data_IF_954091337876
#
_entry.id   IF_954091337876
#
_cell.length_a   1.000
_cell.length_b   1.000
_cell.length_c   1.000
_cell.angle_alpha   90.00
_cell.angle_beta   90.00
_cell.angle_gamma   90.00
#
_symmetry.space_group_name_H-M   'P 1'
#
loop_
_entity.id
_entity.type
_entity.pdbx_description
1 polymer ?
#
# COMPACT_ATOMS: atom_id res chain seq x y z
N UNK A 1 -63.85 53.62 15.54
CA UNK A 1 -64.12 53.71 13.69
C UNK A 1 -63.68 52.35 13.40
N UNK A 2 -64.59 51.65 12.60
CA UNK A 2 -64.84 50.56 11.58
C UNK A 2 -63.97 49.81 11.89
N UNK A 3 -64.11 47.93 11.96
CA UNK A 3 -63.96 47.29 12.00
C UNK A 3 -64.37 46.21 10.45
N UNK A 4 -63.47 45.96 9.60
CA UNK A 4 -63.56 44.67 8.91
C UNK A 4 -62.27 44.55 8.10
N UNK A 5 -62.32 42.71 8.75
CA UNK A 5 -61.99 41.68 7.82
C UNK A 5 -61.62 41.75 6.58
N UNK A 6 -60.08 41.33 6.33
CA UNK A 6 -60.38 39.89 4.95
C UNK A 6 -58.98 39.16 5.05
N UNK A 7 -58.81 37.74 5.11
CA UNK A 7 -58.15 36.69 5.22
C UNK A 7 -57.06 37.15 4.16
N UNK A 8 -55.75 36.22 4.66
CA UNK A 8 -54.66 35.38 3.62
C UNK A 8 -55.48 34.21 3.11
N UNK A 9 -54.87 33.70 2.24
CA UNK A 9 -55.32 32.38 1.43
C UNK A 9 -54.65 31.76 1.44
N UNK A 10 -55.16 29.99 1.72
CA UNK A 10 -54.49 28.97 1.94
C UNK A 10 -53.49 28.76 1.03
N UNK A 11 -52.42 28.07 1.71
CA UNK A 11 -51.21 27.53 0.94
C UNK A 11 -50.74 26.52 1.64
N UNK A 12 -50.50 25.00 1.25
CA UNK A 12 -50.44 23.55 1.86
C UNK A 12 -49.51 23.45 2.52
N UNK A 13 -49.74 22.67 4.12
CA UNK A 13 -48.66 21.75 4.17
C UNK A 13 -47.82 20.48 3.75
N UNK A 14 -46.96 20.11 3.32
CA UNK A 14 -46.61 19.29 2.53
C UNK A 14 -46.33 17.87 3.52
N UNK A 15 -47.19 17.01 3.68
CA UNK A 15 -47.10 15.46 4.34
C UNK A 15 -45.90 14.64 3.39
N UNK A 16 -45.29 14.57 3.99
CA UNK A 16 -43.91 13.58 3.95
C UNK A 16 -43.84 11.91 4.53
N UNK A 17 -44.26 11.41 3.78
CA UNK A 17 -44.96 9.71 4.32
C UNK A 17 -43.64 9.24 5.27
N UNK A 18 -43.94 8.47 6.31
CA UNK A 18 -43.01 7.72 6.59
C UNK A 18 -42.78 6.88 6.20
N UNK A 19 -42.03 7.08 5.04
CA UNK A 19 -40.90 5.25 4.95
C UNK A 19 -40.83 4.10 5.63
N UNK A 20 -40.88 2.89 6.09
CA UNK A 20 -40.65 2.26 7.10
C UNK A 20 -39.52 1.70 6.63
N UNK A 21 -38.37 1.70 7.88
CA UNK A 21 -37.21 0.86 7.33
C UNK A 21 -37.67 -0.63 7.12
N UNK A 22 -37.23 -0.74 5.83
CA UNK A 22 -37.48 -2.55 5.36
C UNK A 22 -35.85 -2.56 5.69
N UNK A 23 -35.54 -3.27 6.85
CA UNK A 23 -33.95 -3.67 6.62
C UNK A 23 -33.25 -4.42 6.19
N UNK A 24 -33.17 -3.49 5.66
CA UNK A 24 -31.75 -4.42 4.38
C UNK A 24 -31.05 -5.65 4.94
N UNK A 25 -31.60 -6.87 4.22
CA UNK A 25 -30.35 -8.30 4.44
C UNK A 25 -29.07 -8.03 4.44
N UNK A 26 -28.33 -8.01 5.27
CA UNK A 26 -27.12 -7.83 5.33
C UNK A 26 -26.52 -8.75 3.88
N UNK A 27 -26.11 -8.09 2.98
CA UNK A 27 -25.34 -8.87 1.81
C UNK A 27 -24.23 -9.67 2.93
N UNK A 28 -24.51 -10.68 2.82
CA UNK A 28 -22.99 -11.97 3.41
C UNK A 28 -22.04 -11.05 1.84
N UNK A 29 -20.79 -11.19 2.17
CA UNK A 29 -19.50 -10.91 1.47
C UNK A 29 -19.87 -12.40 0.41
N UNK A 30 -19.11 -12.01 -0.44
CA UNK A 30 -18.91 -12.97 -1.62
C UNK A 30 -18.26 -13.80 -0.63
N UNK A 31 -18.79 -15.07 -0.90
CA UNK A 31 -17.87 -16.57 -0.20
C UNK A 31 -16.45 -16.54 -0.53
N UNK A 32 -16.11 -16.07 0.48
CA UNK A 32 -14.31 -15.82 0.55
C UNK A 32 -13.74 -16.96 0.07
N UNK A 33 -13.29 -17.31 -1.02
CA UNK A 33 -12.68 -18.24 -1.59
C UNK A 33 -11.44 -18.94 0.15
N UNK A 34 -11.26 -20.25 0.10
CA UNK A 34 -10.85 -21.29 0.96
C UNK A 34 -9.44 -21.15 0.25
N UNK A 35 -8.32 -20.74 1.22
CA UNK A 35 -7.04 -20.77 1.08
C UNK A 35 -6.53 -22.38 1.45
N UNK A 36 -6.85 -23.03 2.77
CA UNK A 36 -6.88 -24.27 3.04
C UNK A 36 -5.29 -24.43 2.84
N UNK A 37 -4.91 -25.48 2.64
CA UNK A 37 -3.22 -26.03 2.81
C UNK A 37 -2.03 -25.18 1.27
N UNK A 38 -3.22 -24.24 0.88
CA UNK A 38 -2.59 -23.74 -0.66
C UNK A 38 -1.68 -22.55 0.24
N UNK A 39 -2.38 -22.32 1.33
CA UNK A 39 -2.09 -20.57 1.42
C UNK A 39 -0.34 -20.35 1.50
N UNK A 40 -0.15 -20.96 1.63
CA UNK A 40 1.74 -20.38 1.35
C UNK A 40 2.15 -20.20 -0.09
N UNK A 41 1.26 -20.67 -1.08
CA UNK A 41 1.20 -20.50 -2.59
C UNK A 41 0.74 -18.99 -2.69
N UNK A 42 -0.56 -18.44 -2.14
CA UNK A 42 -0.61 -17.29 -2.25
C UNK A 42 -0.46 -16.09 -1.28
N UNK A 43 1.09 -16.34 -0.25
CA UNK A 43 1.36 -15.57 0.33
C UNK A 43 2.96 -15.30 -0.22
N UNK A 44 3.25 -16.27 -1.75
CA UNK A 44 4.31 -15.97 -2.29
C UNK A 44 5.43 -16.99 -2.28
N UNK A 45 5.23 -18.55 -1.37
CA UNK A 45 6.19 -18.97 -1.57
C UNK A 45 7.08 -19.75 -3.18
N UNK A 46 6.56 -19.58 -3.89
CA UNK A 46 7.00 -19.97 -5.65
C UNK A 46 6.59 -18.34 -5.66
N UNK A 47 7.17 -17.25 -5.12
CA UNK A 47 7.02 -16.16 -5.40
C UNK A 47 6.31 -15.43 -7.07
N UNK A 48 4.81 -15.93 -6.56
CA UNK A 48 3.62 -15.78 -7.27
C UNK A 48 3.75 -16.59 -9.20
N UNK A 49 4.67 -17.22 -9.09
CA UNK A 49 4.92 -17.98 -10.38
C UNK A 49 3.54 -18.47 -10.87
N UNK A 50 3.07 -17.72 -12.70
CA UNK A 50 2.03 -17.88 -12.63
C UNK A 50 0.61 -17.94 -11.95
N UNK A 51 0.70 -16.83 -11.25
CA UNK A 51 -0.45 -15.92 -10.57
C UNK A 51 -0.77 -15.06 -10.86
N UNK A 52 0.34 -14.09 -11.33
CA UNK A 52 -0.20 -12.99 -11.70
C UNK A 52 -0.24 -12.76 -13.27
N UNK A 53 0.37 -13.54 -13.90
CA UNK A 53 -0.66 -12.77 -15.70
C UNK A 53 -0.97 -14.65 -16.31
N UNK A 54 -2.34 -14.92 -16.40
CA UNK A 54 -3.50 -13.63 -15.94
C UNK A 54 -3.63 -13.80 -14.27
N UNK A 55 -3.89 -12.79 -14.05
CA UNK A 55 -4.13 -12.21 -12.11
C UNK A 55 -5.16 -13.45 -11.71
N UNK A 56 -4.83 -14.36 -11.10
CA UNK A 56 -5.52 -15.69 -10.34
C UNK A 56 -6.56 -15.30 -9.68
N UNK A 57 -7.89 -15.14 -9.86
CA UNK A 57 -8.90 -14.50 -9.08
C UNK A 57 -8.42 -14.87 -7.46
N UNK A 58 -8.15 -15.84 -6.64
CA UNK A 58 -8.15 -16.27 -5.32
C UNK A 58 -7.10 -15.26 -4.82
N UNK A 59 -5.72 -15.02 -5.53
CA UNK A 59 -5.23 -13.43 -5.44
C UNK A 59 -5.45 -12.69 -5.52
N UNK A 60 -6.04 -12.64 -6.68
CA UNK A 60 -6.83 -11.09 -6.42
C UNK A 60 -7.86 -10.56 -5.41
N UNK A 61 -8.32 -11.63 -4.90
CA UNK A 61 -9.38 -11.22 -3.18
C UNK A 61 -8.66 -11.03 -2.55
N UNK A 62 -7.26 -12.01 -2.29
CA UNK A 62 -6.62 -11.37 -1.35
C UNK A 62 -5.62 -10.31 -1.42
N UNK A 63 -5.52 -10.00 -2.24
CA UNK A 63 -4.57 -8.66 -2.57
C UNK A 63 -5.82 -7.42 -2.05
N UNK A 64 -7.00 -7.34 -2.40
CA UNK A 64 -7.63 -6.74 -2.46
C UNK A 64 -8.28 -6.97 -0.66
N UNK A 65 -8.09 -7.96 -0.59
CA UNK A 65 -8.65 -7.84 1.16
C UNK A 65 -7.44 -7.31 1.99
N UNK A 66 -6.10 -7.26 1.70
CA UNK A 66 -5.06 -6.60 2.17
C UNK A 66 -5.12 -5.32 1.61
N UNK A 67 -5.31 -4.44 0.77
CA UNK A 67 -5.89 -3.21 0.75
C UNK A 67 -6.64 -2.88 0.93
N UNK A 68 -8.05 -3.52 1.47
CA UNK A 68 -8.85 -2.85 2.21
C UNK A 68 -8.76 -2.59 3.81
N UNK A 69 -7.64 -3.50 4.49
CA UNK A 69 -6.87 -3.69 6.04
C UNK A 69 -6.17 -1.94 5.73
N UNK A 70 -5.49 -1.27 4.66
CA UNK A 70 -4.78 0.18 4.39
C UNK A 70 -6.45 0.64 4.31
N UNK A 71 -6.96 0.23 3.58
CA UNK A 71 -8.22 1.86 3.75
C UNK A 71 -8.80 1.81 4.96
N UNK A 72 -8.79 0.57 5.26
CA UNK A 72 -9.27 1.14 7.09
C UNK A 72 -8.13 1.65 8.01
N UNK A 73 -6.83 1.86 7.44
CA UNK A 73 -6.06 2.62 8.53
C UNK A 73 -6.53 4.35 8.23
N UNK A 74 -6.48 3.99 7.10
CA UNK A 74 -6.73 5.59 6.43
C UNK A 74 -8.56 6.18 7.10
N UNK A 75 -9.22 5.20 6.90
CA UNK A 75 -10.30 5.87 7.87
C UNK A 75 -10.36 5.97 9.09
N UNK A 76 -9.40 5.29 9.78
CA UNK A 76 -9.41 5.35 11.39
C UNK A 76 -8.18 6.71 11.54
N UNK A 77 -7.34 7.26 11.29
CA UNK A 77 -7.01 8.07 11.33
C UNK A 77 -7.91 9.75 11.25
N UNK A 78 -7.19 10.40 11.89
CA UNK A 78 -7.34 11.92 12.20
C UNK A 78 -6.65 12.85 11.32
N UNK A 79 -7.32 12.98 9.75
CA UNK A 79 -6.39 13.48 8.48
C UNK A 79 -6.95 15.04 8.18
N UNK A 80 -7.71 15.35 9.13
CA UNK A 80 -8.17 17.15 9.17
C UNK A 80 -7.24 17.79 9.57
N UNK A 81 -6.48 18.84 8.74
CA UNK A 81 -5.25 19.49 9.42
C UNK A 81 -5.49 20.77 10.65
N UNK A 82 -7.08 20.91 10.47
CA UNK A 82 -7.80 21.81 11.58
C UNK A 82 -7.95 21.28 12.53
N UNK A 83 -8.06 20.23 12.71
CA UNK A 83 -8.35 18.89 13.98
C UNK A 83 -7.47 19.01 15.04
N UNK A 84 -7.52 19.19 16.16
CA UNK A 84 -6.75 18.84 17.74
C UNK A 84 -6.25 17.49 17.49
N UNK A 85 -7.07 16.73 17.33
CA UNK A 85 -6.46 15.39 17.32
C UNK A 85 -6.45 15.23 15.45
N UNK A 86 -5.71 15.64 15.00
CA UNK A 86 -5.15 15.43 13.25
C UNK A 86 -3.71 14.37 13.81
N UNK A 87 -4.02 13.59 13.06
CA UNK A 87 -2.47 12.24 13.14
C UNK A 87 -2.68 11.36 14.49
N UNK A 88 -3.78 11.39 14.85
CA UNK A 88 -4.48 10.41 15.75
C UNK A 88 -5.37 9.86 15.64
N UNK A 89 -5.28 7.97 15.85
CA UNK A 89 -6.72 7.36 15.51
C UNK A 89 -7.93 8.25 16.42
N UNK A 90 -8.74 7.93 15.54
CA UNK A 90 -10.49 8.02 15.66
C UNK A 90 -10.87 6.90 16.56
N UNK A 91 -10.60 5.86 16.77
CA UNK A 91 -11.72 4.89 16.80
C UNK A 91 -10.93 3.97 17.82
N UNK A 92 -11.52 3.64 19.37
CA UNK A 92 -11.08 2.45 20.19
C UNK A 92 -10.58 1.37 19.31
N UNK A 93 -9.35 0.70 19.93
CA UNK A 93 -8.82 -0.81 19.50
C UNK A 93 -9.83 -1.72 19.52
N UNK A 94 -10.77 -2.01 20.18
CA UNK A 94 -11.34 -2.85 19.93
C UNK A 94 -12.76 -2.75 19.05
N UNK A 95 -12.76 -1.84 18.58
CA UNK A 95 -13.60 -1.46 17.45
C UNK A 95 -13.26 -0.89 16.45
N UNK A 96 -11.74 -0.94 16.20
CA UNK A 96 -11.33 -0.34 15.31
C UNK A 96 -11.68 -1.05 13.78
N UNK A 97 -11.61 -1.86 13.51
CA UNK A 97 -11.90 -2.53 12.07
C UNK A 97 -13.61 -2.42 11.72
N UNK A 98 -14.03 -2.35 13.16
CA UNK A 98 -15.95 -2.17 12.79
C UNK A 98 -16.13 -0.77 12.24
N UNK A 99 -15.63 -0.21 12.90
CA UNK A 99 -15.99 1.35 12.62
C UNK A 99 -15.19 1.78 11.43
N UNK A 100 -14.01 1.41 10.94
CA UNK A 100 -13.35 1.46 9.61
C UNK A 100 -13.92 0.80 8.63
N UNK A 101 -14.92 0.18 8.49
CA UNK A 101 -15.45 -0.50 7.24
C UNK A 101 -15.40 -1.89 7.22
N UNK A 102 -14.47 -2.59 8.37
CA UNK A 102 -14.11 -4.14 8.11
C UNK A 102 -14.60 -4.88 9.08
N UNK A 103 -16.12 -4.68 9.40
CA UNK A 103 -16.67 -5.57 10.41
C UNK A 103 -16.63 -6.87 10.84
N UNK A 104 -16.72 -7.83 9.86
CA UNK A 104 -16.83 -8.93 9.28
C UNK A 104 -15.31 -9.85 8.97
N UNK A 105 -13.81 -9.10 9.54
CA UNK A 105 -12.88 -9.06 9.05
C UNK A 105 -12.16 -10.57 9.25
N UNK A 106 -12.57 -10.81 10.74
CA UNK A 106 -12.52 -12.24 11.75
C UNK A 106 -11.10 -11.74 12.06
N UNK A 107 -10.83 -10.78 12.32
CA UNK A 107 -9.46 -10.31 13.38
C UNK A 107 -9.63 -9.31 13.87
N UNK A 108 -8.90 -9.05 15.21
CA UNK A 108 -8.75 -8.52 16.04
C UNK A 108 -7.72 -7.85 16.81
N UNK A 109 -7.79 -6.25 16.56
CA UNK A 109 -6.88 -5.38 16.80
C UNK A 109 -6.23 -5.40 18.05
N UNK A 110 -4.51 -5.47 17.79
CA UNK A 110 -4.05 -6.08 19.68
C UNK A 110 -3.09 -4.70 19.90
N UNK A 111 -2.63 -4.04 18.62
CA UNK A 111 -1.86 -2.63 18.66
C UNK A 111 -2.01 -1.95 17.86
N UNK A 112 -1.95 -0.03 18.46
CA UNK A 112 -1.90 0.68 17.41
C UNK A 112 -0.27 1.18 17.32
N UNK A 113 -0.26 1.58 16.26
CA UNK A 113 1.21 1.52 15.68
C UNK A 113 1.58 3.46 15.55
N UNK A 114 2.64 3.85 16.26
CA UNK A 114 3.24 5.12 15.71
C UNK A 114 4.18 5.66 15.42
N UNK A 115 4.80 5.92 14.27
CA UNK A 115 6.21 6.78 14.04
C UNK A 115 6.39 8.01 14.30
N UNK A 116 7.71 8.17 14.83
CA UNK A 116 8.17 9.79 15.02
C UNK A 116 9.02 10.32 14.20
N UNK A 117 9.10 11.39 13.86
CA UNK A 117 10.01 12.30 13.14
C UNK A 117 11.22 12.66 14.09
N UNK A 118 12.29 12.02 13.76
CA UNK A 118 13.46 12.55 14.89
C UNK A 118 14.03 13.72 14.93
N UNK A 119 13.79 14.17 13.88
CA UNK A 119 14.29 16.06 13.55
C UNK A 119 13.21 16.66 14.00
N UNK A 120 13.41 17.95 14.77
CA UNK A 120 12.92 19.20 14.80
C UNK A 120 12.92 20.26 13.30
N UNK A 121 11.45 19.71 12.95
CA UNK A 121 10.88 20.08 11.20
C UNK A 121 11.36 22.40 11.77
N UNK A 122 11.83 22.80 10.46
CA UNK A 122 11.89 24.46 10.39
C UNK A 122 10.88 25.15 10.59
N UNK A 123 10.36 26.18 10.70
CA UNK A 123 9.28 27.13 11.46
C UNK A 123 8.37 27.37 9.95
N UNK A 124 8.48 26.69 9.54
CA UNK A 124 7.83 27.24 7.88
C UNK A 124 7.25 25.48 7.44
N UNK A 125 7.55 24.38 8.18
CA UNK A 125 6.62 23.49 8.20
C UNK A 125 4.74 23.39 8.14
N UNK A 126 4.37 22.85 7.66
CA UNK A 126 3.04 22.68 7.85
C UNK A 126 2.43 22.03 8.97
N UNK A 127 1.38 22.23 9.77
CA UNK A 127 1.26 22.21 10.82
C UNK A 127 1.04 20.50 11.18
N UNK A 128 1.19 19.64 10.60
CA UNK A 128 0.59 18.38 10.87
C UNK A 128 1.97 17.97 11.20
N UNK A 129 3.31 18.18 10.96
CA UNK A 129 4.56 18.01 11.10
C UNK A 129 5.36 18.80 11.95
N UNK A 130 4.31 19.61 12.68
CA UNK A 130 4.58 20.16 14.61
C UNK A 130 4.66 19.24 15.86
N UNK A 131 3.90 17.89 15.37
CA UNK A 131 3.72 16.71 16.16
C UNK A 131 4.94 15.65 15.92
N UNK A 132 5.90 15.32 16.78
CA UNK A 132 6.66 14.10 16.83
C UNK A 132 6.50 13.16 16.04
N UNK A 133 5.02 12.90 16.45
CA UNK A 133 4.46 11.15 16.78
C UNK A 133 3.12 11.31 16.06
N UNK A 134 3.13 10.53 15.15
CA UNK A 134 1.82 10.41 14.63
C UNK A 134 1.34 8.84 14.48
N UNK A 135 0.12 8.43 14.27
CA UNK A 135 -0.58 6.99 14.30
C UNK A 135 -0.22 7.05 12.62
N UNK A 136 0.30 5.36 12.54
CA UNK A 136 0.44 4.65 11.20
C UNK A 136 0.18 4.05 10.50
N UNK A 137 -1.00 3.27 11.65
CA UNK A 137 -1.67 2.16 11.36
C UNK A 137 -1.55 1.40 12.85
N UNK A 138 -1.97 -0.05 12.69
CA UNK A 138 -2.21 -1.21 13.32
C UNK A 138 -1.47 -2.59 12.98
N UNK A 139 -1.62 -3.29 14.26
CA UNK A 139 -1.32 -4.75 14.27
C UNK A 139 -2.69 -5.16 14.76
N UNK A 140 -2.61 -6.84 13.87
CA UNK A 140 -4.28 -7.60 14.11
C UNK A 140 -4.08 -8.81 14.00
N UNK A 141 -4.56 -9.59 14.79
CA UNK A 141 -4.27 -10.73 14.63
C UNK A 141 -5.21 -12.09 14.17
N UNK A 142 -5.63 -12.94 13.07
CA UNK A 142 -6.82 -13.03 12.91
C UNK A 142 -7.42 -14.36 14.37
N UNK A 143 -8.40 -14.27 14.48
CA UNK A 143 -9.12 -14.71 15.83
C UNK A 143 -10.25 -15.38 15.64
N UNK A 144 -11.08 -15.29 14.22
CA UNK A 144 -11.97 -15.97 14.27
C UNK A 144 -11.94 -17.71 14.07
N UNK A 145 -12.90 -18.90 14.21
CA UNK A 145 -12.39 -20.05 13.78
C UNK A 145 -12.98 -19.91 11.96
N UNK A 146 -13.99 -19.31 11.64
CA UNK A 146 -14.26 -19.77 10.56
C UNK A 146 -13.03 -18.73 9.40
N UNK A 147 -12.39 -17.87 9.77
CA UNK A 147 -11.53 -17.30 8.58
C UNK A 147 -10.30 -17.74 9.00
N UNK A 148 -9.88 -18.59 10.37
CA UNK A 148 -8.60 -19.59 10.88
C UNK A 148 -8.88 -20.59 9.05
N UNK A 149 -10.08 -21.10 9.34
CA UNK A 149 -10.55 -22.45 8.47
C UNK A 149 -10.32 -22.01 7.24
N UNK A 150 -10.78 -20.94 6.87
CA UNK A 150 -10.53 -20.62 5.38
C UNK A 150 -8.80 -20.25 4.72
N UNK A 151 -8.46 -19.50 5.76
CA UNK A 151 -7.05 -19.18 5.35
C UNK A 151 -5.77 -20.39 5.82
N UNK A 152 -6.29 -21.28 6.26
CA UNK A 152 -5.67 -22.41 6.80
C UNK A 152 -4.73 -21.91 7.91
N UNK A 153 -4.38 -20.78 8.41
CA UNK A 153 -3.29 -20.30 9.36
C UNK A 153 -3.99 -19.75 10.48
N UNK A 154 -3.11 -19.34 11.36
CA UNK A 154 -2.81 -18.40 12.18
C UNK A 154 -2.26 -16.68 11.39
N UNK A 155 -2.72 -15.83 10.81
CA UNK A 155 -2.63 -14.99 9.82
C UNK A 155 -2.94 -13.66 10.98
N UNK A 156 -1.22 -13.39 11.15
CA UNK A 156 -0.82 -11.20 11.96
C UNK A 156 -0.69 -10.75 10.67
N UNK A 157 -2.00 -9.42 10.49
CA UNK A 157 -1.55 -8.61 9.76
C UNK A 157 -1.57 -6.98 10.60
N UNK A 158 -0.11 -6.66 9.51
CA UNK A 158 0.43 -5.33 10.03
C UNK A 158 -0.45 -4.27 8.88
N UNK A 159 -0.83 -3.21 9.29
CA UNK A 159 -1.32 -2.39 8.30
C UNK A 159 -0.89 -1.17 8.43
N UNK A 160 -0.37 -0.42 7.38
CA UNK A 160 0.32 0.88 7.45
C UNK A 160 -0.23 2.02 6.40
N UNK A 161 -0.42 2.86 7.33
CA UNK A 161 -0.93 4.17 5.73
C UNK A 161 0.51 4.63 5.45
N UNK A 162 -0.44 5.85 4.32
CA UNK A 162 0.97 6.78 4.02
C UNK A 162 0.54 8.13 4.66
N UNK A 163 1.55 8.87 4.31
CA UNK A 163 1.17 10.56 4.22
C UNK A 163 0.07 10.68 3.39
N UNK A 164 -1.08 11.67 3.79
CA UNK A 164 -1.96 12.43 3.03
C UNK A 164 -1.24 13.38 1.89
N UNK A 165 -0.01 13.99 2.11
CA UNK A 165 -0.01 14.88 1.33
C UNK A 165 1.67 14.39 0.58
N UNK A 166 1.98 12.93 0.26
CA UNK A 166 2.85 12.15 -0.04
C UNK A 166 3.81 12.63 -1.12
N UNK A 167 3.68 13.94 -2.04
CA UNK A 167 4.57 15.05 -2.57
C UNK A 167 4.98 15.36 -1.78
N UNK A 168 4.60 16.37 -1.16
CA UNK A 168 5.37 17.08 -0.13
C UNK A 168 6.24 16.09 0.23
N UNK A 169 6.04 14.70 1.15
CA UNK A 169 6.94 13.57 1.88
C UNK A 169 7.90 13.54 0.83
N UNK A 170 7.72 13.03 -0.40
CA UNK A 170 8.56 12.29 -1.46
C UNK A 170 9.93 14.16 -1.57
N UNK A 171 9.47 14.79 -1.80
CA UNK A 171 10.29 16.31 -1.77
C UNK A 171 10.92 16.32 -0.70
N UNK A 172 10.42 16.06 0.42
CA UNK A 172 10.94 16.21 1.79
C UNK A 172 12.20 15.12 2.11
N UNK A 173 12.01 13.90 1.39
CA UNK A 173 12.91 13.07 1.36
C UNK A 173 13.90 13.50 0.18
N UNK A 174 15.52 14.00 1.05
CA UNK A 174 16.73 14.40 0.01
C UNK A 174 16.87 12.92 -0.23
N UNK A 175 17.10 12.10 -1.32
CA UNK A 175 17.42 10.95 -2.23
C UNK A 175 18.99 10.44 -1.40
N UNK A 176 19.12 10.47 -0.24
CA UNK A 176 20.13 9.46 0.65
C UNK A 176 19.85 8.71 0.68
N UNK A 177 21.32 7.54 0.48
CA UNK A 177 21.26 6.03 1.14
C UNK A 177 21.55 6.21 2.58
N UNK A 178 21.21 5.54 3.24
CA UNK A 178 21.92 5.35 5.08
C UNK A 178 22.02 3.86 5.00
N UNK A 179 22.68 3.37 6.04
CA UNK A 179 22.72 2.04 6.16
C UNK A 179 21.92 1.51 7.58
N UNK A 180 21.71 0.30 7.38
CA UNK A 180 20.54 -0.48 8.71
C UNK A 180 20.86 -0.39 9.60
N UNK A 181 22.46 -0.89 9.72
CA UNK A 181 23.25 -0.98 11.28
C UNK A 181 24.39 -0.26 10.92
N UNK A 182 24.85 0.69 11.82
CA UNK A 182 26.02 1.02 11.94
C UNK A 182 27.57 0.59 11.88
N UNK A 183 27.73 0.44 10.30
CA UNK A 183 29.47 -0.11 10.20
C UNK A 183 30.34 0.67 10.55
N UNK A 184 31.29 0.94 10.95
CA UNK A 184 32.63 2.12 11.43
C UNK A 184 33.26 2.05 9.67
N UNK A 185 33.08 1.34 8.48
CA UNK A 185 33.44 1.19 7.15
C UNK A 185 32.11 1.33 6.46
N UNK A 186 31.77 1.62 5.17
CA UNK A 186 30.83 1.36 4.44
C UNK A 186 31.11 0.30 3.88
N UNK A 187 31.23 -0.62 3.22
CA UNK A 187 31.80 -0.89 1.86
C UNK A 187 30.60 -0.73 0.83
N UNK A 188 30.92 -1.61 -0.50
CA UNK A 188 30.13 -0.86 -2.10
C UNK A 188 29.32 -1.70 -2.04
N UNK A 189 29.34 -2.98 -1.40
CA UNK A 189 28.13 -3.87 -0.70
C UNK A 189 27.40 -4.23 -0.01
N UNK A 190 27.38 -3.26 0.70
CA UNK A 190 26.38 -2.82 2.06
C UNK A 190 24.98 -2.43 1.69
N UNK A 191 24.03 -3.51 2.31
CA UNK A 191 22.62 -3.15 2.74
C UNK A 191 22.53 -1.72 2.55
N UNK A 192 21.88 -0.76 1.89
CA UNK A 192 21.41 0.59 2.37
C UNK A 192 20.30 0.57 1.76
N UNK A 193 19.45 1.64 2.95
CA UNK A 193 18.01 2.36 2.74
C UNK A 193 17.87 3.80 2.72
N UNK A 194 17.09 3.64 2.08
CA UNK A 194 16.42 5.91 2.22
C UNK A 194 16.81 6.06 3.80
N UNK A 195 17.57 7.14 3.97
CA UNK A 195 17.53 7.44 5.52
C UNK A 195 16.25 8.42 6.20
N UNK A 196 15.31 9.02 5.29
CA UNK A 196 13.76 9.14 5.69
C UNK A 196 13.52 8.34 6.24
N UNK A 197 12.85 7.37 5.00
CA UNK A 197 12.04 6.11 5.36
C UNK A 197 12.80 5.33 7.45
N UNK A 198 14.15 5.33 6.97
CA UNK A 198 15.01 4.45 8.19
C UNK A 198 14.84 5.54 9.38
N UNK A 199 14.84 6.78 9.50
CA UNK A 199 14.66 7.57 10.22
C UNK A 199 13.32 7.47 11.25
N UNK A 200 12.10 7.42 10.48
CA UNK A 200 10.52 7.04 10.57
C UNK A 200 10.63 5.70 11.44
N UNK A 201 11.50 5.35 11.15
CA UNK A 201 11.07 3.42 11.20
C UNK A 201 11.89 3.45 12.85
N UNK A 202 12.94 4.06 12.99
CA UNK A 202 13.88 3.58 14.08
C UNK A 202 13.65 5.05 15.49
N UNK A 203 13.02 6.25 14.96
CA UNK A 203 13.37 6.90 16.17
C UNK A 203 12.59 7.01 16.79
N UNK A 204 12.23 7.14 18.44
CA UNK A 204 11.90 7.35 19.35
C UNK A 204 11.55 8.64 19.87
N UNK A 205 10.70 8.89 20.58
CA UNK A 205 9.86 9.95 21.97
C UNK A 205 9.76 9.74 23.25
N UNK A 206 9.56 10.85 23.86
CA UNK A 206 9.31 10.42 25.15
C UNK A 206 8.00 10.02 25.79
N UNK A 207 7.36 10.01 24.71
CA UNK A 207 5.89 8.90 24.54
C UNK A 207 5.69 7.97 24.29
N UNK A 208 6.83 7.58 23.21
CA UNK A 208 6.41 6.11 22.31
C UNK A 208 7.96 5.64 21.81
N UNK A 209 7.99 4.54 21.83
CA UNK A 209 9.00 4.00 21.22
C UNK A 209 8.96 3.75 19.67
N UNK A 210 9.91 3.11 19.48
CA UNK A 210 10.22 3.25 18.02
C UNK A 210 9.49 2.58 17.18
N UNK A 211 8.64 2.39 15.67
CA UNK A 211 8.15 1.97 14.98
C UNK A 211 8.53 0.53 15.00
N UNK A 212 9.71 0.31 14.61
CA UNK A 212 10.23 -0.84 14.97
C UNK A 212 10.30 -1.90 16.04
N UNK A 213 10.67 -1.34 17.19
CA UNK A 213 10.07 -1.51 18.42
C UNK A 213 9.10 -2.33 18.77
N UNK A 214 7.96 -1.26 18.41
CA UNK A 214 6.25 -1.29 18.79
C UNK A 214 5.93 -2.75 17.87
N UNK A 215 6.48 -2.74 16.75
CA UNK A 215 6.50 -3.91 16.16
C UNK A 215 7.02 -5.39 16.56
N UNK A 216 8.09 -5.21 16.97
CA UNK A 216 8.94 -6.62 17.01
C UNK A 216 8.77 -6.53 19.17
N UNK A 217 7.90 -5.79 19.51
CA UNK A 217 7.76 -6.16 21.11
C UNK A 217 5.96 -7.14 20.98
N UNK A 218 5.18 -6.31 20.10
CA UNK A 218 3.87 -7.04 19.73
C UNK A 218 3.81 -8.23 19.12
N UNK A 219 5.04 -8.57 18.08
CA UNK A 219 5.07 -9.72 17.44
C UNK A 219 5.86 -10.66 18.33
N UNK A 220 6.36 -10.56 19.05
CA UNK A 220 7.22 -11.50 20.46
C UNK A 220 5.67 -12.10 21.06
N UNK A 221 4.99 -11.12 21.49
CA UNK A 221 3.98 -11.44 22.33
C UNK A 221 3.01 -12.56 21.74
N UNK A 222 2.78 -12.02 20.59
CA UNK A 222 1.40 -12.77 19.29
C UNK A 222 2.01 -13.96 19.31
N UNK A 223 3.73 -14.35 19.10
CA UNK A 223 4.43 -15.34 18.75
C UNK A 223 4.10 -16.64 20.19
N UNK A 224 4.33 -15.90 21.74
CA UNK A 224 4.66 -16.62 22.25
C UNK A 224 3.48 -17.08 22.94
N UNK A 225 1.76 -16.12 22.68
CA UNK A 225 0.48 -16.50 23.23
C UNK A 225 0.15 -17.71 21.90
N UNK A 226 0.23 -17.49 20.90
CA UNK A 226 0.07 -18.61 20.27
C UNK A 226 0.94 -19.70 19.33
N UNK A 227 2.12 -20.20 19.84
CA UNK A 227 2.96 -20.85 20.20
C UNK A 227 2.60 -22.21 19.29
N UNK A 228 1.24 -22.83 19.39
CA UNK A 228 0.92 -24.09 18.98
C UNK A 228 0.74 -23.91 17.54
N UNK A 229 -0.05 -22.43 17.02
CA UNK A 229 -0.50 -22.62 16.24
C UNK A 229 0.37 -22.32 14.34
N UNK A 230 -0.03 -23.05 13.70
CA UNK A 230 0.45 -22.48 11.85
C UNK A 230 0.69 -21.00 12.05
N UNK A 231 1.70 -20.41 12.10
CA UNK A 231 1.66 -18.55 11.85
C UNK A 231 1.96 -18.53 10.76
N UNK A 232 1.35 -16.74 10.08
CA UNK A 232 1.75 -16.46 9.06
C UNK A 232 2.23 -14.23 9.48
N UNK A 233 3.02 -14.03 9.06
CA UNK A 233 2.87 -12.52 9.20
C UNK A 233 2.91 -11.40 7.93
N UNK A 234 1.46 -11.34 7.39
CA UNK A 234 1.63 -10.63 6.44
C UNK A 234 1.65 -8.65 6.56
N UNK A 235 2.70 -7.86 6.11
CA UNK A 235 2.32 -6.57 6.03
C UNK A 235 2.15 -6.33 4.41
N UNK A 236 0.93 -5.05 5.03
CA UNK A 236 0.36 -4.60 4.09
C UNK A 236 0.58 -2.78 4.49
N UNK A 237 0.63 -2.12 3.43
CA UNK A 237 0.75 -0.53 3.20
C UNK A 237 1.04 0.07 2.11
N UNK A 238 0.22 1.12 2.18
CA UNK A 238 0.32 2.26 0.68
C UNK A 238 1.36 3.45 0.51
N UNK A 239 1.74 3.95 -0.23
CA UNK A 239 2.55 5.24 -0.68
C UNK A 239 3.92 5.02 1.01
N UNK A 240 3.86 5.64 1.69
CA UNK A 240 5.18 5.49 2.74
C UNK A 240 4.94 4.71 3.34
N UNK A 241 3.41 3.98 4.01
CA UNK A 241 3.37 2.98 4.39
C UNK A 241 3.40 1.48 3.89
N UNK A 242 4.06 1.52 2.53
CA UNK A 242 4.40 0.59 1.58
C UNK A 242 5.94 0.53 1.64
N UNK A 243 6.72 1.46 2.18
CA UNK A 243 7.92 2.22 2.41
C UNK A 243 8.20 1.13 3.97
N UNK A 244 7.65 1.51 4.89
CA UNK A 244 7.34 0.86 6.30
C UNK A 244 7.17 -0.84 6.17
N UNK A 245 6.17 -1.47 5.19
CA UNK A 245 6.17 -2.23 5.48
C UNK A 245 7.35 -3.67 4.88
N UNK A 246 8.33 -2.68 3.55
CA UNK A 246 9.38 -3.29 3.32
C UNK A 246 10.37 -3.23 4.52
N UNK A 247 10.38 -2.71 5.12
CA UNK A 247 11.46 -2.09 6.31
C UNK A 247 11.19 -3.33 7.72
N UNK A 248 10.15 -3.11 7.48
CA UNK A 248 9.37 -3.74 8.96
C UNK A 248 9.75 -5.68 8.46
N UNK A 249 9.87 -5.69 7.28
CA UNK A 249 9.55 -7.49 6.82
C UNK A 249 10.79 -7.55 6.73
N UNK A 250 12.32 -6.45 6.46
CA UNK A 250 13.48 -7.14 6.90
C UNK A 250 14.06 -7.59 8.54
N UNK A 251 13.55 -6.12 9.14
CA UNK A 251 13.46 -6.30 10.26
C UNK A 251 13.20 -7.34 11.25
N UNK A 252 12.00 -7.75 10.92
CA UNK A 252 11.34 -9.01 11.48
C UNK A 252 11.94 -10.68 10.91
N UNK A 253 12.18 -10.72 9.48
CA UNK A 253 12.81 -11.71 9.15
C UNK A 253 14.27 -12.11 9.79
N UNK A 254 14.74 -10.74 9.97
CA UNK A 254 16.12 -10.75 10.93
C UNK A 254 16.20 -11.26 12.07
N UNK A 255 15.37 -10.91 13.03
CA UNK A 255 14.66 -11.13 14.37
C UNK A 255 14.52 -12.47 14.76
N UNK A 256 13.43 -13.07 13.38
CA UNK A 256 12.62 -14.14 13.50
C UNK A 256 13.84 -15.56 13.15
N UNK A 257 14.82 -15.24 11.81
CA UNK A 257 15.53 -15.99 11.71
C UNK A 257 15.06 -17.35 10.63
N UNK A 258 15.77 -17.83 10.32
CA UNK A 258 15.04 -18.71 9.23
C UNK A 258 13.68 -19.72 9.39
N UNK A 259 13.78 -20.61 10.76
CA UNK A 259 12.82 -21.46 11.35
C UNK A 259 11.50 -20.57 11.61
N UNK A 260 11.54 -18.93 11.73
CA UNK A 260 10.59 -17.87 11.79
C UNK A 260 9.21 -18.17 11.27
N UNK A 261 7.88 -17.77 11.20
CA UNK A 261 6.80 -17.14 10.71
C UNK A 261 7.15 -16.95 9.32
N UNK A 262 6.63 -17.16 7.81
CA UNK A 262 6.35 -16.70 6.78
C UNK A 262 5.98 -15.05 6.79
N UNK A 263 7.52 -14.41 6.83
CA UNK A 263 6.92 -13.40 6.19
C UNK A 263 6.38 -12.36 4.61
N UNK A 264 5.72 -12.09 4.66
CA UNK A 264 5.12 -11.17 2.93
C UNK A 264 4.51 -10.24 2.85
N UNK A 265 4.91 -9.07 2.17
CA UNK A 265 4.97 -7.83 1.96
C UNK A 265 3.90 -7.76 0.55
N UNK A 266 2.61 -7.30 0.85
CA UNK A 266 1.62 -6.60 -0.18
C UNK A 266 1.31 -4.90 -0.11
N UNK A 267 2.17 -4.78 -1.09
CA UNK A 267 2.19 -3.24 -1.34
C UNK A 267 1.74 -2.70 -2.04
N UNK A 268 1.13 -1.40 -1.85
CA UNK A 268 0.41 -0.63 -2.78
C UNK A 268 1.02 0.91 -3.09
N UNK A 269 1.30 1.74 -4.00
CA UNK A 269 1.90 2.56 -4.58
C UNK A 269 3.32 2.87 -4.30
N UNK A 270 4.25 1.80 -3.50
CA UNK A 270 5.33 1.57 -2.95
C UNK A 270 6.70 2.54 -3.64
N UNK A 271 7.28 3.68 -3.01
CA UNK A 271 8.64 4.03 -3.71
C UNK A 271 9.81 3.07 -3.20
N UNK A 272 10.78 3.07 -3.56
CA UNK A 272 12.23 1.56 -3.72
C UNK A 272 12.51 2.44 -2.56
N UNK A 273 12.93 1.18 -1.97
CA UNK A 273 13.30 1.55 -0.20
C UNK A 273 14.92 1.37 -0.14
N UNK A 274 15.86 0.61 -1.12
CA UNK A 274 16.63 0.41 -0.49
C UNK A 274 17.58 0.22 -2.28
N UNK A 275 19.17 -0.29 -2.09
CA UNK A 275 19.83 -0.94 -2.86
C UNK A 275 19.67 -2.17 -3.55
N UNK A 276 20.45 -2.49 -3.83
CA UNK A 276 20.75 -3.64 -4.89
C UNK A 276 21.13 -5.23 -3.81
N UNK A 277 21.88 -4.36 -2.81
CA UNK A 277 22.54 -5.36 -1.79
C UNK A 277 21.59 -5.28 -1.01
N UNK A 278 20.33 -4.64 -0.44
CA UNK A 278 19.56 -4.48 0.46
C UNK A 278 18.37 -5.39 -0.11
N UNK A 279 17.90 -5.53 -1.48
CA UNK A 279 17.09 -6.09 -2.16
C UNK A 279 17.68 -7.71 -1.51
N UNK A 280 18.76 -8.20 -2.17
CA UNK A 280 19.75 -9.46 -2.07
C UNK A 280 19.31 -10.09 -0.91
N UNK A 281 19.79 -9.14 0.09
CA UNK A 281 19.51 -9.50 1.75
C UNK A 281 18.15 -10.52 1.97
N UNK A 282 17.03 -9.31 1.47
CA UNK A 282 15.77 -9.84 1.74
C UNK A 282 15.17 -10.78 1.22
N UNK A 283 16.00 -11.17 -0.45
CA UNK A 283 15.70 -12.72 -0.76
C UNK A 283 16.28 -13.81 -0.35
N UNK A 284 17.41 -13.20 0.58
CA UNK A 284 18.19 -14.52 1.19
C UNK A 284 17.75 -15.12 2.83
N UNK A 285 16.88 -13.58 2.96
CA UNK A 285 15.98 -13.74 4.36
C UNK A 285 15.51 -14.58 3.79
N UNK A 286 14.69 -14.84 2.77
CA UNK A 286 13.14 -15.80 2.52
C UNK A 286 12.21 -14.93 2.42
N UNK A 287 11.97 -13.83 2.33
CA UNK A 287 11.11 -12.67 2.63
C UNK A 287 10.47 -12.86 1.46
N UNK A 288 8.83 -12.24 1.43
CA UNK A 288 8.05 -12.16 0.23
C UNK A 288 7.59 -11.01 0.09
N UNK A 289 7.70 -10.09 -1.13
CA UNK A 289 7.54 -9.08 -1.56
C UNK A 289 6.85 -8.68 -2.75
N UNK A 290 5.88 -8.54 -2.70
CA UNK A 290 4.62 -8.13 -3.77
C UNK A 290 3.91 -6.80 -3.66
N UNK A 291 4.42 -6.08 -5.04
CA UNK A 291 4.07 -5.00 -5.29
C UNK A 291 3.17 -4.28 -6.30
N UNK A 292 2.11 -3.96 -5.86
CA UNK A 292 0.84 -3.81 -6.95
C UNK A 292 1.25 -2.15 -7.46
N UNK A 293 2.02 -1.69 -8.19
CA UNK A 293 2.13 -0.94 -9.13
C UNK A 293 1.19 -0.42 -10.20
N UNK A 294 0.83 0.81 -10.21
CA UNK A 294 0.18 1.72 -11.42
C UNK A 294 1.63 2.14 -12.40
N UNK A 295 1.34 1.95 -13.15
CA UNK A 295 2.12 2.40 -14.67
C UNK A 295 2.07 3.79 -14.90
N UNK A 296 1.26 4.61 -14.68
CA UNK A 296 0.96 6.12 -14.51
C UNK A 296 1.32 6.37 -13.17
N UNK A 297 1.51 5.69 -11.86
CA UNK A 297 2.19 6.49 -10.76
C UNK A 297 3.22 6.76 -10.85
N UNK A 298 3.98 7.80 -10.69
CA UNK A 298 5.70 8.39 -10.84
C UNK A 298 6.09 8.42 -9.15
N UNK A 299 5.32 7.71 -8.31
CA UNK A 299 5.63 7.63 -6.72
C UNK A 299 6.32 6.29 -6.81
N UNK A 300 5.71 4.81 -7.73
CA UNK A 300 6.44 3.88 -8.01
C UNK A 300 8.20 3.87 -8.32
N UNK A 301 8.51 5.25 -8.97
CA UNK A 301 9.36 5.12 -9.93
C UNK A 301 10.73 5.67 -8.93
N UNK A 302 10.27 6.32 -7.62
CA UNK A 302 11.09 6.94 -7.04
C UNK A 302 11.62 6.33 -6.03
N UNK A 303 13.13 6.47 -5.20
CA UNK A 303 14.12 7.61 -5.54
C UNK A 303 14.49 6.47 -7.63
N UNK A 304 14.82 7.85 -8.22
CA UNK A 304 15.61 7.34 -9.28
C UNK A 304 15.18 7.48 -10.45
N UNK A 305 14.22 8.15 -10.96
CA UNK A 305 13.41 8.15 -12.41
C UNK A 305 14.15 9.24 -13.01
N UNK A 306 14.34 9.51 -13.88
CA UNK A 306 15.18 10.60 -14.47
C UNK A 306 13.87 11.25 -15.63
N UNK A 307 13.45 12.34 -15.80
CA UNK A 307 12.58 13.04 -16.64
C UNK A 307 14.00 13.26 -17.94
N UNK A 308 13.69 12.93 -19.42
CA UNK A 308 14.42 13.05 -20.19
C UNK A 308 15.19 14.46 -20.49
N UNK A 309 14.31 15.35 -19.70
CA UNK A 309 14.20 16.78 -20.22
C UNK A 309 15.75 17.60 -18.92
N UNK A 310 16.02 16.47 -18.26
CA UNK A 310 17.09 16.93 -16.96
C UNK A 310 18.14 16.07 -17.25
N UNK A 311 18.96 16.89 -18.40
CA UNK A 311 20.20 16.12 -18.64
C UNK A 311 21.22 15.82 -17.35
N UNK A 312 21.71 17.32 -16.62
CA UNK A 312 22.33 16.61 -15.24
C UNK A 312 21.67 16.01 -14.58
N UNK A 313 20.70 15.40 -14.30
CA UNK A 313 20.78 14.38 -13.33
C UNK A 313 20.92 12.88 -13.74
N UNK A 314 20.50 13.06 -15.79
CA UNK A 314 21.32 11.83 -16.25
C UNK A 314 22.84 11.38 -15.84
N UNK A 315 23.48 12.82 -15.85
CA UNK A 315 24.62 12.20 -15.76
C UNK A 315 25.03 11.82 -14.19
N UNK A 316 24.69 12.27 -13.12
CA UNK A 316 24.74 12.43 -11.96
C UNK A 316 24.28 10.58 -12.32
N UNK A 317 22.85 10.33 -12.66
CA UNK A 317 22.15 8.69 -12.13
C UNK A 317 23.43 7.57 -12.94
N UNK A 318 24.08 8.10 -14.07
CA UNK A 318 25.27 7.62 -14.63
C UNK A 318 26.60 7.20 -13.67
N UNK A 319 26.70 8.22 -12.83
CA UNK A 319 27.96 8.17 -12.13
C UNK A 319 27.37 7.13 -11.13
N UNK A 320 26.26 7.06 -10.29
CA UNK A 320 25.54 6.71 -8.85
C UNK A 320 25.25 5.23 -9.35
N UNK A 321 25.12 4.56 -11.26
CA UNK A 321 24.97 3.61 -11.10
C UNK A 321 26.26 3.19 -11.73
N UNK A 322 27.16 3.53 -12.25
CA UNK A 322 28.42 2.75 -11.92
C UNK A 322 28.87 2.59 -10.41
N UNK A 323 27.92 3.35 -9.59
CA UNK A 323 28.89 3.50 -8.07
C UNK A 323 28.39 2.03 -7.08
N UNK A 324 27.27 1.32 -7.32
CA UNK A 324 26.62 0.88 -7.13
C UNK A 324 25.28 1.24 -6.05
N UNK A 325 25.31 2.81 -6.13
CA UNK A 325 24.26 3.65 -4.93
C UNK A 325 22.90 3.78 -5.55
N UNK A 326 22.16 3.09 -6.43
CA UNK A 326 21.05 2.83 -7.33
C UNK A 326 20.27 1.87 -6.28
N UNK A 327 18.53 2.61 -6.48
CA UNK A 327 17.85 2.03 -5.98
C UNK A 327 17.14 0.72 -6.56
N UNK A 328 16.93 -0.26 -5.55
CA UNK A 328 16.41 -1.44 -6.80
C UNK A 328 14.89 -1.53 -6.09
N UNK A 329 13.99 -2.48 -7.02
CA UNK A 329 12.67 -2.85 -7.03
C UNK A 329 12.60 -3.91 -6.32
N UNK A 330 12.18 -3.88 -5.38
CA UNK A 330 12.68 -5.00 -4.24
C UNK A 330 11.05 -6.03 -4.17
N UNK A 331 11.38 -7.19 -5.00
CA UNK A 331 10.37 -8.28 -4.66
C UNK A 331 9.60 -8.45 -6.18
N UNK A 332 8.69 -9.00 -6.07
CA UNK A 332 7.83 -9.42 -7.95
C UNK A 332 6.79 -7.87 -7.82
N UNK A 333 6.70 -7.49 -8.96
CA UNK A 333 5.34 -6.73 -9.36
C UNK A 333 4.18 -7.19 -9.97
N UNK A 334 3.23 -6.99 -9.77
CA UNK A 334 1.50 -6.82 -10.30
C UNK A 334 1.68 -5.24 -10.75
N UNK A 335 1.78 -5.30 -12.22
CA UNK A 335 1.59 -4.14 -12.74
C UNK A 335 0.01 -3.81 -13.40
N UNK A 336 -0.73 -2.65 -12.64
CA UNK A 336 -2.21 -2.26 -12.91
C UNK A 336 -1.49 -1.34 -13.94
N UNK A 337 -2.59 -1.04 -15.01
CA UNK A 337 -2.90 0.11 -15.89
C UNK A 337 -4.15 0.45 -16.33
N UNK A 338 -4.30 1.83 -15.95
CA UNK A 338 -5.56 2.54 -15.67
C UNK A 338 -5.56 3.17 -17.48
N UNK A 339 -7.11 3.68 -18.00
CA UNK A 339 -7.09 5.06 -18.45
C UNK A 339 -6.16 6.02 -17.98
N UNK A 340 -4.98 6.75 -18.70
CA UNK A 340 -4.16 7.44 -18.39
C UNK A 340 -4.71 9.06 -18.07
N UNK A 341 -4.95 9.37 -16.77
CA UNK A 341 -4.96 10.65 -16.18
C UNK A 341 -3.88 11.44 -16.20
N UNK A 342 -3.86 12.54 -16.36
CA UNK A 342 -2.63 13.89 -15.68
C UNK A 342 -2.40 14.12 -14.58
N UNK A 343 -3.71 13.53 -13.56
CA UNK A 343 -3.82 13.91 -12.14
C UNK A 343 -2.85 12.88 -11.72
N UNK A 344 -1.94 12.82 -11.17
CA UNK A 344 -0.54 12.26 -10.63
C UNK A 344 -1.32 11.86 -8.90
N UNK A 345 -2.28 12.85 -8.66
CA UNK A 345 -3.12 12.48 -6.70
C UNK A 345 -3.96 11.35 -7.30
N UNK A 346 -4.78 11.33 -8.53
CA UNK A 346 -5.70 10.41 -8.30
C UNK A 346 -5.01 8.94 -9.15
N UNK A 347 -3.87 8.56 -9.51
CA UNK A 347 -3.00 7.76 -9.99
C UNK A 347 -2.22 7.59 -8.91
N UNK A 348 -2.18 7.96 -7.28
CA UNK A 348 -1.67 7.38 -6.63
C UNK A 348 -2.60 7.11 -5.36
N UNK A 349 -3.94 7.13 -5.74
CA UNK A 349 -4.56 6.57 -4.45
C UNK A 349 -4.84 5.64 -4.57
N UNK A 350 -5.57 4.74 -3.13
CA UNK A 350 -5.31 3.63 -2.70
C UNK A 350 -6.68 3.04 -3.48
N UNK A 351 -7.46 3.90 -3.77
CA UNK A 351 -9.02 3.57 -3.74
C UNK A 351 -8.92 3.15 -5.51
N UNK A 352 -8.18 4.00 -6.05
CA UNK A 352 -7.86 3.80 -7.69
C UNK A 352 -7.00 2.42 -7.70
N UNK A 353 -6.20 2.24 -6.97
CA UNK A 353 -5.41 0.76 -7.18
C UNK A 353 -6.28 -0.03 -7.09
N UNK A 354 -7.05 -0.62 -6.08
CA UNK A 354 -7.96 -1.72 -5.54
C UNK A 354 -8.86 -1.47 -6.53
N UNK A 355 -9.36 -0.68 -7.50
CA UNK A 355 -10.22 -0.41 -8.60
C UNK A 355 -9.58 -0.99 -9.69
N UNK A 356 -8.53 -0.92 -10.22
CA UNK A 356 -7.34 -1.45 -10.72
C UNK A 356 -7.16 -2.90 -10.78
N UNK A 357 -6.93 -3.26 -9.73
CA UNK A 357 -6.82 -4.32 -9.54
C UNK A 357 -8.36 -5.36 -9.56
N UNK A 358 -9.30 -5.00 -9.01
CA UNK A 358 -10.65 -4.98 -9.44
C UNK A 358 -10.93 -5.77 -10.50
N UNK A 359 -10.43 -5.02 -11.93
CA UNK A 359 -10.69 -4.82 -13.32
C UNK A 359 -9.83 -5.95 -13.73
N UNK A 360 -8.61 -6.04 -13.31
CA UNK A 360 -8.09 -7.31 -14.33
C UNK A 360 -8.97 -8.21 -14.29
N UNK A 361 -9.58 -9.25 -13.37
CA UNK A 361 -10.73 -10.43 -14.08
C UNK A 361 -11.49 -10.17 -15.14
N UNK A 362 -11.75 -8.86 -15.44
CA UNK A 362 -12.91 -8.59 -16.85
C UNK A 362 -12.51 -8.90 -18.29
N UNK A 363 -11.51 -9.41 -18.49
CA UNK A 363 -11.26 -9.07 -19.83
C UNK A 363 -10.29 -10.16 -20.14
N UNK A 364 -11.01 -10.64 -20.84
CA UNK A 364 -10.59 -11.86 -22.07
C UNK A 364 -9.34 -11.76 -22.66
N UNK A 365 -7.65 -12.52 -23.10
CA UNK A 365 -6.66 -12.38 -23.45
C UNK A 365 -6.55 -10.76 -24.39
N UNK A 366 -5.83 -10.02 -24.32
CA UNK A 366 -5.64 -9.25 -24.95
C UNK A 366 -4.71 -9.52 -26.41
N UNK A 367 -5.57 -9.69 -27.44
CA UNK A 367 -5.23 -9.77 -28.75
C UNK A 367 -4.11 -8.68 -28.78
N UNK A 368 -2.96 -9.15 -29.59
CA UNK A 368 -2.08 -7.97 -30.02
C UNK A 368 -2.16 -6.82 -30.92
N UNK A 369 -2.76 -5.10 -30.36
CA UNK A 369 -2.92 -4.90 -31.28
C UNK A 369 -1.55 -4.64 -32.18
N UNK A 370 -0.79 -5.25 -32.61
CA UNK A 370 -0.13 -4.69 -33.85
C UNK A 370 -0.42 -3.75 -35.01
N UNK A 371 -0.63 -2.73 -35.21
CA UNK A 371 -0.87 -1.83 -36.18
C UNK A 371 -0.51 -2.81 -37.68
N UNK A 372 -1.47 -2.90 -38.09
CA UNK A 372 -1.87 -3.25 -39.63
C UNK A 372 -2.59 -2.01 -39.90
N UNK A 373 -1.51 -1.82 -40.56
CA UNK A 373 -1.69 -0.39 -41.77
C UNK A 373 -2.87 -0.97 -42.75
N UNK A 374 -3.87 -0.77 -42.82
CA UNK A 374 -4.62 -1.32 -44.17
C UNK A 374 -3.89 -0.90 -46.00
N UNK A 375 -3.06 -2.08 -46.12
CA UNK A 375 -2.85 -1.93 -48.05
C UNK A 375 -3.96 -2.63 -48.67
N UNK A 376 -4.15 -1.19 -49.37
CA UNK A 376 -5.17 -1.73 -50.54
C UNK A 376 -5.72 -0.49 -50.96
N UNK A 377 -5.63 0.41 -51.64
CA UNK A 377 -6.14 1.26 -52.58
C UNK A 377 -5.70 1.22 -53.76
N UNK A 378 -6.40 0.35 -54.95
CA UNK A 378 -6.09 0.32 -56.11
C UNK A 378 -6.45 1.35 -57.00
N UNK A 379 -5.50 1.77 -58.11
CA UNK A 379 -6.41 2.35 -59.36
C UNK A 379 -5.66 3.73 -59.70
N UNK A 380 -5.47 4.15 -60.86
CA UNK A 380 -5.05 4.00 -62.30
C UNK A 380 -3.89 4.34 -62.73
N UNK A 381 -2.92 4.13 -63.38
CA UNK A 381 -3.32 3.56 -65.03
C UNK A 381 -2.21 4.25 -65.74
N UNK A 382 -1.94 3.07 -67.05
CA UNK A 382 -1.08 4.20 -68.58
C UNK A 382 0.84 3.72 -68.14
N UNK A 383 0.27 1.82 -68.85
CA UNK A 383 1.10 1.67 -70.10
C UNK A 383 2.34 1.92 -70.47
N UNK A 384 3.27 1.15 -71.05
CA UNK A 384 4.05 0.91 -72.11
C UNK A 384 5.42 1.66 -73.27
N UNK A 385 6.28 0.53 -73.00
CA UNK A 385 7.27 0.82 -73.79
C UNK A 385 8.72 -0.72 -73.47
N UNK A 386 8.73 -1.62 -73.96
CA UNK A 386 9.45 -2.31 -75.09
C UNK A 386 10.62 -1.95 -75.11
N UNK A 387 11.61 -2.79 -74.75
CA UNK A 387 11.73 -3.75 -75.70
C UNK A 387 13.83 -3.71 -76.19
N UNK A 388 14.47 -4.87 -75.31
CA UNK A 388 15.30 -5.60 -75.73
C UNK A 388 15.67 -6.14 -74.78
#
# INVERSE_FOLDING_TARGET
>A
MWYSSIRPSHTATPRHASHGIASSAACRPPASIRLGKRWTEFQGANNWDNLLDPLDPTLRSEILRYGSFVQATYSSCDLDTSSPSYASCRFPKHSLLRLSGLPFSGYRVTRNLHATSGSRLPHWAPAFLSRQTSWIGFIAVCDDDAELARLGRRDIVIALRGTVTALEWLDNLRATLTHPTPTHQPARTDPMVQRGFWSLFTSSSAAHRSLCDQVRDEIRRLLDQYSCDEMSITITGHSLGAAFAVLTANDLSTMLGPSGPMVTVVSFAGPRVGNASFRRRMEEQGSKVLRIVNTSDIITKVPGFVDERDKERMVLNWLISKSGWVYADIGRELRVSGRRTANVAVCHDLSHYLQLVNQLSEVCPLVSQVERLPRGWRGAGILAGDAL
#
